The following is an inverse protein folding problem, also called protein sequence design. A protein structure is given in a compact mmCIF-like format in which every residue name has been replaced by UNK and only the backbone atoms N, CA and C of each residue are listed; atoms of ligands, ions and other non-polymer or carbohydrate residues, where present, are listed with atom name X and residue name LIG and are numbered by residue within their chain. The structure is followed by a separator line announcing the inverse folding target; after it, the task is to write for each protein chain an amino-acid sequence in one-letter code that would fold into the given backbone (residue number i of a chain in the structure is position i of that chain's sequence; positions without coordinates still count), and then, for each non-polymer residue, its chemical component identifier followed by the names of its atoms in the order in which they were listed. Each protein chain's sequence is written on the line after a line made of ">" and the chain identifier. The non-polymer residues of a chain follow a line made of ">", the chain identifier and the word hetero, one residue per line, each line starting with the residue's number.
data_IF_884059640794
#
_entry.id   IF_884059640794
#
_cell.length_a   1.000
_cell.length_b   1.000
_cell.length_c   1.000
_cell.angle_alpha   90.00
_cell.angle_beta   90.00
_cell.angle_gamma   90.00
#
_symmetry.space_group_name_H-M   'P 1'
#
loop_
_entity.id
_entity.type
_entity.pdbx_description
1 polymer ?
#
# COMPACT_ATOMS: atom_id res chain seq x y z
N UNK A 1 11.44 -39.57 -35.87
CA UNK A 1 10.26 -39.20 -35.07
C UNK A 1 10.79 -40.46 -33.89
N UNK A 2 11.56 -39.94 -32.70
CA UNK A 2 11.81 -40.73 -31.52
C UNK A 2 10.47 -40.47 -30.79
N UNK A 3 9.43 -41.74 -30.53
CA UNK A 3 8.24 -41.37 -29.37
C UNK A 3 8.75 -42.28 -28.12
N UNK A 4 8.72 -40.97 -27.41
CA UNK A 4 8.98 -41.87 -25.70
C UNK A 4 7.82 -42.46 -25.38
N UNK A 5 8.69 -43.40 -24.93
CA UNK A 5 7.84 -44.81 -24.43
C UNK A 5 8.57 -44.83 -22.72
N UNK A 6 7.20 -44.46 -21.89
CA UNK A 6 7.16 -44.55 -19.84
C UNK A 6 6.94 -45.78 -19.86
N UNK A 7 8.23 -46.34 -18.50
CA UNK A 7 8.10 -47.86 -18.44
C UNK A 7 7.07 -47.33 -17.42
N UNK A 8 6.20 -48.72 -16.93
CA UNK A 8 5.14 -48.81 -16.25
C UNK A 8 5.74 -48.35 -14.77
N UNK A 9 7.23 -48.06 -14.18
CA UNK A 9 7.51 -47.53 -13.20
C UNK A 9 7.94 -46.01 -13.42
N UNK A 10 8.04 -45.62 -14.22
CA UNK A 10 8.36 -44.30 -14.99
C UNK A 10 6.73 -43.38 -15.00
N UNK A 11 5.53 -44.43 -15.26
CA UNK A 11 4.23 -44.02 -15.22
C UNK A 11 3.69 -43.36 -13.51
N UNK A 12 4.47 -44.94 -12.64
CA UNK A 12 3.83 -44.71 -11.30
C UNK A 12 4.55 -43.54 -10.79
N UNK A 13 5.95 -43.21 -11.18
CA UNK A 13 6.60 -42.66 -10.30
C UNK A 13 5.78 -40.73 -10.44
N UNK A 14 5.53 -40.83 -12.39
CA UNK A 14 5.06 -39.60 -12.57
C UNK A 14 3.50 -39.31 -11.77
N UNK A 15 2.36 -40.61 -11.78
CA UNK A 15 1.32 -40.41 -10.94
C UNK A 15 1.52 -40.38 -9.79
N UNK A 16 2.94 -40.15 -8.77
CA UNK A 16 3.15 -40.38 -7.72
C UNK A 16 3.69 -38.87 -7.08
N UNK A 17 3.82 -37.74 -8.22
CA UNK A 17 4.61 -36.37 -8.05
C UNK A 17 3.21 -35.35 -7.73
N UNK A 18 3.51 -34.34 -7.25
CA UNK A 18 2.73 -33.60 -7.06
C UNK A 18 2.34 -32.66 -8.26
N UNK A 19 0.65 -32.50 -8.09
CA UNK A 19 0.35 -31.01 -9.31
C UNK A 19 1.26 -30.70 -10.22
N UNK A 20 2.33 -29.83 -9.35
CA UNK A 20 3.20 -29.23 -9.84
C UNK A 20 4.39 -29.27 -10.74
N UNK A 21 4.99 -30.99 -9.87
CA UNK A 21 5.88 -31.29 -10.75
C UNK A 21 5.27 -32.40 -12.11
N UNK A 22 4.13 -32.82 -12.08
CA UNK A 22 3.41 -33.11 -13.02
C UNK A 22 3.19 -32.25 -14.49
N UNK A 23 3.03 -30.93 -13.90
CA UNK A 23 2.68 -30.18 -14.78
C UNK A 23 4.53 -29.63 -15.73
N UNK A 24 5.09 -29.59 -14.55
CA UNK A 24 6.56 -29.66 -14.83
C UNK A 24 7.30 -30.66 -15.62
N UNK A 25 6.84 -31.79 -15.81
CA UNK A 25 6.82 -32.86 -16.61
C UNK A 25 6.21 -32.67 -18.08
N UNK A 26 4.98 -32.77 -17.93
CA UNK A 26 4.28 -32.10 -19.09
C UNK A 26 4.88 -30.81 -19.84
N UNK A 27 5.09 -29.70 -19.41
CA UNK A 27 5.38 -28.85 -20.05
C UNK A 27 6.93 -29.25 -21.04
N UNK A 28 7.89 -30.10 -20.22
CA UNK A 28 8.74 -30.21 -20.32
C UNK A 28 8.86 -31.73 -22.02
N UNK A 29 7.61 -32.04 -22.11
CA UNK A 29 7.01 -32.94 -23.36
C UNK A 29 7.05 -32.23 -24.62
N UNK A 30 8.12 -32.38 -25.78
CA UNK A 30 7.84 -31.68 -27.27
C UNK A 30 6.11 -31.85 -27.92
N UNK A 31 5.71 -31.01 -28.37
CA UNK A 31 4.30 -31.05 -28.49
C UNK A 31 3.84 -32.31 -29.34
N UNK A 32 4.73 -32.47 -30.04
CA UNK A 32 4.45 -33.50 -31.10
C UNK A 32 3.95 -34.96 -30.34
N UNK A 33 5.13 -35.65 -28.95
CA UNK A 33 4.96 -36.21 -28.16
C UNK A 33 4.04 -36.49 -27.12
N UNK A 34 3.45 -35.37 -27.31
CA UNK A 34 2.29 -35.09 -26.00
C UNK A 34 0.91 -36.18 -25.78
N UNK A 35 0.40 -36.45 -27.22
CA UNK A 35 -0.65 -37.15 -26.86
C UNK A 35 -0.16 -39.01 -26.94
N UNK A 36 0.86 -39.04 -27.53
CA UNK A 36 1.55 -40.46 -27.19
C UNK A 36 1.71 -40.38 -25.85
N UNK A 37 2.26 -39.94 -25.33
CA UNK A 37 2.36 -40.20 -23.61
C UNK A 37 1.35 -40.32 -22.73
N UNK A 38 0.19 -38.96 -23.04
CA UNK A 38 -0.73 -39.20 -22.33
C UNK A 38 -1.88 -40.37 -22.99
N UNK A 39 -1.66 -40.63 -24.07
CA UNK A 39 -2.25 -42.42 -24.54
C UNK A 39 -1.45 -43.79 -23.41
N UNK A 40 -0.54 -43.20 -23.54
CA UNK A 40 0.58 -44.61 -22.37
C UNK A 40 0.21 -44.76 -21.22
N UNK A 41 -0.79 -43.17 -20.71
CA UNK A 41 -1.21 -42.82 -19.03
C UNK A 41 -2.54 -43.31 -19.44
N UNK A 42 -3.15 -43.42 -19.96
CA UNK A 42 -4.72 -43.39 -20.09
C UNK A 42 -4.87 -45.22 -20.21
N UNK A 43 -3.69 -46.06 -21.10
CA UNK A 43 -3.40 -47.33 -21.39
C UNK A 43 -3.34 -48.37 -19.94
N UNK A 44 -1.90 -47.34 -19.28
CA UNK A 44 -1.50 -47.68 -18.07
C UNK A 44 -3.03 -47.62 -16.97
N UNK A 45 -4.08 -46.70 -16.83
CA UNK A 45 -4.66 -46.73 -16.40
C UNK A 45 -6.12 -47.35 -16.26
N UNK A 46 -6.04 -47.75 -17.76
CA UNK A 46 -7.30 -49.15 -18.24
C UNK A 46 -6.54 -50.29 -17.43
N UNK A 47 -5.13 -50.65 -17.86
CA UNK A 47 -4.34 -52.19 -17.16
C UNK A 47 -4.54 -51.99 -15.63
N UNK A 48 -4.06 -50.82 -15.26
CA UNK A 48 -4.10 -50.76 -13.53
C UNK A 48 -5.23 -50.74 -12.85
N UNK A 49 -6.42 -50.55 -13.80
CA UNK A 49 -7.83 -50.60 -13.25
C UNK A 49 -8.54 -52.22 -13.02
N UNK A 50 -7.49 -52.96 -13.52
CA UNK A 50 -8.20 -54.33 -12.50
C UNK A 50 -7.48 -54.51 -11.21
N UNK A 51 -7.57 -53.73 -10.82
CA UNK A 51 -6.79 -53.72 -9.48
C UNK A 51 -6.63 -51.83 -8.66
N UNK A 52 -7.50 -51.82 -7.74
CA UNK A 52 -7.90 -50.63 -6.76
C UNK A 52 -7.70 -49.06 -7.15
N UNK A 53 -6.98 -49.21 -8.26
CA UNK A 53 -6.60 -47.59 -8.31
C UNK A 53 -7.50 -47.06 -8.65
N UNK A 54 -7.92 -47.24 -10.13
CA UNK A 54 -9.50 -46.81 -10.81
C UNK A 54 -10.25 -46.49 -9.34
N UNK A 55 -10.93 -47.06 -8.76
CA UNK A 55 -11.97 -46.73 -7.94
C UNK A 55 -11.35 -45.78 -7.08
N UNK A 56 -10.07 -45.29 -6.67
CA UNK A 56 -9.82 -44.72 -6.11
C UNK A 56 -9.38 -42.90 -6.19
N UNK A 57 -9.32 -42.94 -7.82
CA UNK A 57 -9.39 -41.91 -8.35
C UNK A 57 -10.66 -41.54 -9.15
N UNK A 58 -11.32 -42.26 -9.18
CA UNK A 58 -13.34 -42.18 -9.34
C UNK A 58 -13.82 -42.13 -8.00
N UNK A 59 -13.73 -42.59 -6.86
CA UNK A 59 -14.20 -42.06 -5.82
C UNK A 59 -13.31 -40.51 -5.16
N UNK A 60 -12.24 -40.24 -5.56
CA UNK A 60 -11.86 -38.66 -5.40
C UNK A 60 -12.22 -37.78 -5.99
N UNK A 61 -12.96 -37.94 -7.49
CA UNK A 61 -13.40 -37.24 -8.52
C UNK A 61 -15.01 -37.01 -7.78
N UNK A 62 -15.46 -38.07 -7.40
CA UNK A 62 -17.17 -37.93 -7.44
C UNK A 62 -16.98 -36.77 -5.88
N UNK A 63 -16.20 -37.19 -4.64
CA UNK A 63 -15.84 -36.64 -3.31
C UNK A 63 -15.56 -35.32 -3.70
N UNK A 64 -14.70 -34.60 -4.87
CA UNK A 64 -14.57 -33.36 -5.44
C UNK A 64 -16.21 -32.68 -6.27
N UNK A 65 -16.95 -33.95 -6.76
CA UNK A 65 -18.08 -33.20 -7.33
C UNK A 65 -19.01 -33.13 -6.26
N UNK A 66 -19.09 -33.61 -5.35
CA UNK A 66 -20.21 -34.00 -4.20
C UNK A 66 -19.75 -32.67 -3.42
N UNK A 67 -18.38 -32.33 -3.19
CA UNK A 67 -17.85 -31.33 -2.61
C UNK A 67 -18.47 -29.75 -3.13
N UNK A 68 -18.16 -29.89 -4.38
CA UNK A 68 -18.44 -28.71 -5.05
C UNK A 68 -20.14 -28.62 -5.06
N UNK A 69 -20.49 -29.91 -5.58
CA UNK A 69 -22.41 -29.72 -5.41
C UNK A 69 -22.62 -29.17 -3.70
N UNK A 70 -22.46 -30.06 -2.79
CA UNK A 70 -22.64 -29.41 -1.71
C UNK A 70 -22.59 -27.40 -1.22
N UNK A 71 -21.20 -27.23 -1.24
CA UNK A 71 -20.20 -25.63 -1.98
C UNK A 71 -21.50 -25.42 -2.59
N UNK A 72 -21.79 -25.60 -3.73
CA UNK A 72 -22.83 -24.78 -4.28
C UNK A 72 -24.00 -24.83 -4.03
N UNK A 73 -24.49 -26.01 -3.65
CA UNK A 73 -26.11 -26.04 -2.58
C UNK A 73 -26.22 -24.79 -1.86
N UNK A 74 -25.18 -24.87 -1.10
CA UNK A 74 -25.16 -24.06 0.38
C UNK A 74 -24.51 -22.83 0.03
N UNK A 75 -24.45 -22.00 -1.40
CA UNK A 75 -24.20 -21.16 -1.79
C UNK A 75 -25.43 -20.18 -2.06
N UNK A 76 -25.22 -18.36 -1.26
CA UNK A 76 -26.29 -17.88 -2.09
C UNK A 76 -25.93 -17.02 -2.62
N UNK A 77 -26.88 -17.32 -3.81
CA UNK A 77 -27.89 -16.14 -5.01
C UNK A 77 -27.53 -15.10 -4.39
N UNK A 78 -26.85 -14.57 -5.60
CA UNK A 78 -26.99 -13.05 -5.35
C UNK A 78 -27.71 -11.81 -6.80
N UNK A 79 -27.53 -12.96 -7.51
CA UNK A 79 -28.54 -12.71 -8.61
C UNK A 79 -28.09 -11.67 -9.83
N UNK A 80 -28.47 -11.43 -10.81
CA UNK A 80 -27.82 -10.60 -11.76
C UNK A 80 -27.59 -9.03 -10.80
N UNK A 81 -25.99 -8.82 -11.30
CA UNK A 81 -25.73 -7.03 -11.00
C UNK A 81 -26.41 -6.08 -11.36
N UNK A 82 -26.82 -5.24 -10.96
CA UNK A 82 -27.59 -3.85 -10.83
C UNK A 82 -26.70 -3.64 -12.37
N UNK A 83 -27.52 -2.53 -13.16
CA UNK A 83 -27.12 -2.03 -14.07
C UNK A 83 -26.07 -0.44 -13.71
N UNK A 84 -25.22 -0.26 -13.78
CA UNK A 84 -24.33 0.98 -13.38
C UNK A 84 -24.79 2.19 -13.77
N UNK A 85 -25.16 2.75 -12.23
CA UNK A 85 -26.48 3.49 -12.31
C UNK A 85 -26.23 5.31 -13.13
N UNK A 86 -24.66 5.70 -13.50
CA UNK A 86 -24.13 6.56 -14.10
C UNK A 86 -23.06 5.92 -14.81
N UNK A 87 -22.80 5.80 -16.00
CA UNK A 87 -21.89 5.36 -17.20
C UNK A 87 -21.22 6.63 -17.56
N UNK A 88 -21.56 7.85 -17.43
CA UNK A 88 -20.88 8.94 -17.95
C UNK A 88 -19.90 9.43 -16.56
N UNK A 89 -20.59 9.66 -15.59
CA UNK A 89 -19.99 9.87 -13.93
C UNK A 89 -18.63 8.44 -13.76
N UNK A 90 -19.04 7.28 -13.76
CA UNK A 90 -17.67 6.37 -13.89
C UNK A 90 -17.10 6.87 -15.24
N UNK A 91 -17.36 7.30 -16.38
CA UNK A 91 -15.94 7.22 -17.67
C UNK A 91 -15.10 8.29 -17.25
N UNK A 92 -16.11 9.51 -16.86
CA UNK A 92 -15.33 10.79 -16.43
C UNK A 92 -14.44 10.54 -15.31
N UNK A 93 -14.68 9.73 -14.25
CA UNK A 93 -13.63 9.29 -13.34
C UNK A 93 -12.65 8.28 -13.41
N UNK A 94 -13.21 7.59 -14.81
CA UNK A 94 -11.94 6.37 -15.08
C UNK A 94 -10.37 7.28 -15.28
N UNK A 95 -10.43 8.15 -15.89
CA UNK A 95 -9.50 9.13 -16.38
C UNK A 95 -9.12 10.32 -15.31
N UNK A 96 -9.35 10.65 -14.48
CA UNK A 96 -9.07 11.47 -13.33
C UNK A 96 -9.07 11.20 -11.99
N UNK A 97 -8.04 10.53 -11.77
CA UNK A 97 -8.30 9.83 -9.96
C UNK A 97 -8.18 11.54 -8.67
N UNK A 98 -8.34 12.52 -9.38
CA UNK A 98 -8.62 13.60 -8.46
C UNK A 98 -10.08 13.97 -8.49
N UNK A 99 -10.69 13.98 -9.72
CA UNK A 99 -12.20 13.94 -10.01
C UNK A 99 -12.96 13.12 -9.18
N UNK A 100 -11.98 11.52 -9.34
CA UNK A 100 -12.67 10.19 -8.61
C UNK A 100 -12.90 9.92 -6.43
N UNK A 101 -11.68 10.77 -6.28
CA UNK A 101 -11.57 11.61 -5.18
C UNK A 101 -12.72 12.42 -4.46
N UNK A 102 -13.10 13.33 -5.43
CA UNK A 102 -13.77 13.91 -5.25
C UNK A 102 -15.45 13.85 -5.25
N UNK A 103 -15.61 12.53 -6.57
CA UNK A 103 -16.90 12.25 -6.28
C UNK A 103 -17.46 11.20 -5.18
N UNK A 104 -16.45 10.18 -5.39
CA UNK A 104 -16.80 9.04 -4.62
C UNK A 104 -16.31 8.87 -3.08
N UNK A 105 -15.34 10.14 -2.70
CA UNK A 105 -15.52 9.78 -1.49
C UNK A 105 -15.16 11.29 -1.26
N UNK A 106 -16.14 11.87 -0.98
CA UNK A 106 -16.34 13.33 -0.67
C UNK A 106 -16.35 13.86 1.10
N UNK A 107 -17.13 12.79 1.60
CA UNK A 107 -17.10 12.80 3.25
C UNK A 107 -16.13 12.76 4.10
N UNK A 108 -14.94 11.92 3.24
CA UNK A 108 -13.59 12.10 3.61
C UNK A 108 -12.65 13.25 3.08
N UNK A 109 -12.99 14.02 1.84
CA UNK A 109 -12.52 14.78 1.39
C UNK A 109 -13.36 16.47 1.58
N UNK A 110 -13.79 16.31 2.59
CA UNK A 110 -14.86 17.45 2.80
C UNK A 110 -14.49 18.67 2.33
N UNK A 111 -12.91 19.01 3.35
CA UNK A 111 -12.69 20.35 2.82
C UNK A 111 -12.00 20.17 1.78
N UNK A 112 -11.76 21.90 1.14
CA UNK A 112 -11.58 22.05 -0.05
C UNK A 112 -10.08 21.08 -0.07
N UNK A 113 -9.41 20.90 -0.83
CA UNK A 113 -8.42 20.41 -1.55
C UNK A 113 -7.17 21.45 -1.17
N UNK A 114 -6.12 20.90 -0.49
CA UNK A 114 -4.63 22.23 -0.56
C UNK A 114 -3.87 21.57 -1.74
N UNK A 115 -3.76 22.78 -1.97
CA UNK A 115 -2.46 22.46 -2.91
C UNK A 115 -1.48 21.85 -3.39
N UNK A 116 -0.92 20.99 -2.22
CA UNK A 116 -0.16 19.84 -2.79
C UNK A 116 -0.80 18.58 -2.40
N UNK A 117 -2.10 18.72 -1.98
CA UNK A 117 -3.13 17.61 -2.27
C UNK A 117 -3.19 17.22 -3.53
N UNK A 118 -3.82 18.08 -4.48
CA UNK A 118 -3.96 18.25 -5.85
C UNK A 118 -2.77 17.52 -6.33
N UNK A 119 -1.85 18.59 -6.18
CA UNK A 119 -0.37 17.96 -6.65
C UNK A 119 0.31 16.57 -6.66
N UNK A 120 -0.17 16.30 -5.43
CA UNK A 120 0.09 14.97 -5.40
C UNK A 120 -0.81 13.86 -5.84
N UNK A 121 -2.37 13.99 -5.86
CA UNK A 121 -3.01 13.15 -6.82
C UNK A 121 -2.79 13.30 -7.89
N UNK A 122 -2.09 14.42 -8.98
CA UNK A 122 -2.47 14.55 -10.42
C UNK A 122 -0.54 13.31 -10.80
N UNK A 123 0.12 13.62 -9.77
CA UNK A 123 1.46 13.11 -9.94
C UNK A 123 1.18 11.05 -9.49
N UNK A 124 0.02 11.04 -8.66
CA UNK A 124 -0.05 9.43 -8.54
C UNK A 124 -1.28 9.12 -9.72
N UNK A 125 -1.73 10.35 -10.26
CA UNK A 125 -2.57 9.70 -11.23
C UNK A 125 -1.24 9.34 -12.86
N UNK A 126 0.05 10.37 -12.86
CA UNK A 126 0.81 9.96 -13.35
C UNK A 126 1.49 8.94 -13.64
N UNK A 127 2.24 8.45 -12.42
CA UNK A 127 2.98 7.25 -12.33
C UNK A 127 2.00 5.89 -12.21
N UNK A 128 0.50 6.07 -11.96
CA UNK A 128 -0.06 4.82 -12.07
C UNK A 128 -0.38 4.70 -13.74
N UNK A 129 -0.36 6.17 -14.43
CA UNK A 129 -0.88 5.66 -15.87
C UNK A 129 0.41 5.29 -16.68
N UNK A 130 1.55 6.05 -16.29
CA UNK A 130 2.81 5.76 -16.86
C UNK A 130 3.75 4.93 -16.58
N UNK A 131 4.14 4.31 -15.69
CA UNK A 131 4.75 4.14 -14.38
C UNK A 131 6.01 5.03 -14.05
N UNK A 132 7.41 4.49 -13.17
CA UNK A 132 7.91 5.28 -12.59
C UNK A 132 8.13 5.45 -11.18
N UNK A 133 8.85 6.29 -10.07
CA UNK A 133 8.92 6.07 -9.02
C UNK A 133 8.93 7.40 -8.11
N UNK A 134 7.66 7.77 -7.33
CA UNK A 134 7.37 9.09 -6.50
C UNK A 134 7.13 8.69 -5.11
N UNK A 135 8.23 10.13 -4.34
CA UNK A 135 8.20 9.95 -2.99
C UNK A 135 7.77 10.91 -2.49
N UNK A 136 6.71 11.07 -1.80
CA UNK A 136 5.64 12.25 -1.54
C UNK A 136 5.83 12.66 0.73
N UNK A 137 6.69 13.69 0.92
CA UNK A 137 6.98 13.63 2.59
C UNK A 137 5.64 14.85 2.53
N UNK A 138 4.85 14.04 3.32
CA UNK A 138 3.63 14.72 4.03
C UNK A 138 3.69 14.64 5.04
N UNK A 139 3.26 15.93 6.20
CA UNK A 139 2.53 16.13 7.71
C UNK A 139 1.66 14.73 8.24
N UNK A 140 1.81 14.54 8.97
CA UNK A 140 0.74 13.68 9.61
C UNK A 140 -0.92 14.40 9.98
N UNK A 141 -1.52 13.89 9.56
CA UNK A 141 -3.36 14.45 9.08
C UNK A 141 -3.31 15.59 7.67
N UNK A 142 -2.18 15.21 7.07
CA UNK A 142 -2.52 15.67 5.59
C UNK A 142 -2.89 14.22 4.36
N UNK A 143 -3.56 13.46 5.20
CA UNK A 143 -4.13 12.70 4.36
C UNK A 143 -3.48 12.04 3.45
N UNK A 144 -2.21 11.51 3.44
CA UNK A 144 -1.41 11.16 2.35
C UNK A 144 -1.42 9.98 2.23
N UNK A 145 -1.59 8.93 3.24
CA UNK A 145 -1.98 7.58 3.60
C UNK A 145 -3.83 7.17 2.54
N UNK A 146 -4.58 8.51 2.90
CA UNK A 146 -5.84 8.57 2.40
C UNK A 146 -5.64 8.53 0.69
N UNK A 147 -5.28 9.68 0.47
CA UNK A 147 -4.89 9.62 -0.95
C UNK A 147 -4.16 8.33 -1.85
N UNK A 148 -3.09 7.90 -1.08
CA UNK A 148 -2.38 6.80 -1.79
C UNK A 148 -3.72 5.60 -2.20
N UNK A 149 -4.35 5.31 -0.83
CA UNK A 149 -5.53 4.15 -0.64
C UNK A 149 -6.33 4.94 -1.70
N UNK A 150 -7.13 5.72 -1.74
CA UNK A 150 -7.83 6.23 -3.23
C UNK A 150 -7.46 6.03 -4.20
N UNK A 151 -5.81 6.37 -4.70
CA UNK A 151 -5.58 6.14 -5.91
C UNK A 151 -4.93 4.48 -6.09
N UNK A 152 -4.90 3.92 -5.32
CA UNK A 152 -4.22 2.54 -5.75
C UNK A 152 -6.49 1.95 -5.65
N UNK A 153 -7.03 2.17 -5.06
CA UNK A 153 -8.77 1.68 -5.48
C UNK A 153 -8.78 2.01 -7.18
N UNK A 154 -8.88 3.55 -7.25
CA UNK A 154 -8.50 4.29 -8.49
C UNK A 154 -7.87 3.51 -9.51
N UNK A 155 -7.09 3.08 -9.47
CA UNK A 155 -6.26 2.55 -10.33
C UNK A 155 -6.91 0.68 -10.66
N UNK A 156 -6.99 0.15 -9.62
CA UNK A 156 -7.55 -1.54 -9.55
C UNK A 156 -9.08 -1.17 -10.52
N UNK A 157 -10.20 -0.90 -9.98
CA UNK A 157 -11.48 -0.77 -10.36
C UNK A 157 -11.53 -0.07 -11.80
N UNK A 158 -10.65 0.65 -12.36
CA UNK A 158 -10.61 0.91 -13.65
C UNK A 158 -9.66 0.59 -14.90
N UNK A 159 -9.19 -0.72 -14.14
CA UNK A 159 -8.22 -1.89 -14.83
C UNK A 159 -6.76 -1.11 -15.19
N UNK A 160 -6.34 0.26 -14.67
CA UNK A 160 -5.19 0.83 -14.86
C UNK A 160 -3.56 -0.46 -14.20
N UNK A 161 -3.74 -1.14 -13.31
CA UNK A 161 -3.58 -1.75 -12.90
C UNK A 161 -3.92 -3.01 -12.38
N UNK A 162 -3.16 -3.92 -11.88
CA UNK A 162 -4.44 -5.35 -11.99
C UNK A 162 -3.20 -5.94 -10.92
N UNK A 163 -2.03 -5.97 -10.17
CA UNK A 163 -1.57 -6.22 -9.00
C UNK A 163 -0.64 -4.84 -7.92
N UNK A 164 -1.20 -4.54 -7.50
CA UNK A 164 -0.81 -3.52 -6.36
C UNK A 164 -0.40 -3.95 -4.91
N UNK A 165 0.39 -4.02 -4.86
CA UNK A 165 1.59 -4.29 -3.09
C UNK A 165 1.22 -3.37 -2.34
N UNK A 166 0.56 -2.76 -1.13
CA UNK A 166 0.63 -2.28 -0.43
C UNK A 166 2.03 -2.33 0.70
N UNK A 167 2.56 -1.77 1.14
CA UNK A 167 3.88 -1.72 2.37
C UNK A 167 3.50 -0.76 3.08
N UNK A 168 3.37 -1.56 4.24
CA UNK A 168 4.14 -0.99 5.69
C UNK A 168 4.63 -1.20 6.30
N UNK A 169 4.91 -0.30 7.48
CA UNK A 169 6.30 -0.61 8.58
C UNK A 169 6.04 -2.05 9.07
N UNK A 170 4.98 -2.81 9.30
CA UNK A 170 4.85 -3.94 10.27
C UNK A 170 4.31 -4.97 9.34
N UNK A 171 3.59 -6.15 9.90
CA UNK A 171 2.75 -7.10 9.73
C UNK A 171 1.27 -6.58 9.87
N UNK A 172 1.09 -5.65 11.22
CA UNK A 172 0.40 -5.17 11.51
C UNK A 172 -0.27 -4.14 10.74
N UNK A 173 0.45 -3.34 10.75
CA UNK A 173 0.05 -2.33 9.51
C UNK A 173 -0.39 -2.66 8.28
N UNK A 174 0.60 -4.02 7.41
CA UNK A 174 -0.24 -4.44 6.42
C UNK A 174 -1.81 -4.83 6.80
N UNK A 175 -2.05 -5.32 7.59
CA UNK A 175 -3.26 -5.96 8.22
C UNK A 175 -4.11 -4.64 8.18
N UNK A 176 -3.87 -3.61 8.61
CA UNK A 176 -4.36 -2.25 8.70
C UNK A 176 -4.99 -1.68 7.63
N UNK A 177 -4.16 -1.95 6.24
CA UNK A 177 -4.35 -1.30 5.21
C UNK A 177 -5.56 -1.98 4.34
N UNK A 178 -5.72 -3.50 4.81
CA UNK A 178 -6.64 -4.16 4.00
C UNK A 178 -7.96 -4.18 4.73
N UNK A 179 -8.04 -3.76 6.11
CA UNK A 179 -9.11 -3.30 6.90
C UNK A 179 -9.66 -2.32 6.30
N UNK A 180 -8.90 -1.00 6.31
CA UNK A 180 -9.26 0.37 5.99
C UNK A 180 -9.67 0.44 4.46
N UNK A 181 -8.74 -0.76 3.65
CA UNK A 181 -9.49 -0.71 1.98
C UNK A 181 -11.09 -1.09 1.75
N UNK A 182 -11.46 -2.24 2.42
CA UNK A 182 -12.73 -2.44 3.31
C UNK A 182 -13.52 -1.63 3.39
N UNK A 183 -13.17 -0.98 4.82
CA UNK A 183 -13.87 0.48 5.22
C UNK A 183 -14.16 1.37 4.34
N UNK A 184 -13.09 1.69 3.12
CA UNK A 184 -13.21 2.68 2.37
C UNK A 184 -14.15 2.59 1.20
N UNK A 185 -14.15 1.22 0.68
CA UNK A 185 -14.88 0.39 -0.44
C UNK A 185 -16.78 0.52 0.08
N UNK A 186 -16.64 -0.10 1.62
CA UNK A 186 -17.98 0.56 2.59
C UNK A 186 -18.67 1.48 2.50
N UNK A 187 -17.47 2.90 2.77
CA UNK A 187 -17.67 4.28 2.94
C UNK A 187 -18.87 5.08 1.92
N UNK A 188 -19.05 4.37 0.32
CA UNK A 188 -19.56 5.20 -0.81
C UNK A 188 -20.68 4.38 -1.26
N UNK A 189 -21.61 4.73 -1.13
CA UNK A 189 -22.56 3.96 -1.92
C UNK A 189 -22.70 4.12 -3.60
N UNK A 190 -22.36 5.24 -3.59
CA UNK A 190 -22.13 6.14 -4.89
C UNK A 190 -21.40 5.22 -5.66
N UNK A 191 -20.00 4.28 -4.97
CA UNK A 191 -19.04 4.13 -5.62
C UNK A 191 -19.47 2.39 -6.44
N UNK A 192 -20.66 2.13 -5.37
CA UNK A 192 -20.93 0.59 -5.53
C UNK A 192 -22.06 0.81 -6.49
N UNK A 193 -22.87 2.09 -6.82
CA UNK A 193 -23.87 2.62 -7.68
C UNK A 193 -23.48 2.44 -8.94
N UNK A 194 -22.09 2.92 -9.07
CA UNK A 194 -21.44 3.14 -10.44
C UNK A 194 -20.59 2.05 -10.62
N UNK A 195 -19.70 1.15 -9.53
CA UNK A 195 -19.19 -0.09 -10.20
C UNK A 195 -19.89 -1.42 -9.42
N UNK A 196 -21.16 -1.51 -9.72
CA UNK A 196 -21.85 -3.06 -9.24
C UNK A 196 -21.12 -4.12 -9.65
N UNK A 197 -20.08 -4.04 -9.74
CA UNK A 197 -19.28 -5.75 -10.08
C UNK A 197 -18.27 -5.64 -9.00
N UNK A 198 -18.11 -4.56 -7.92
CA UNK A 198 -17.81 -5.08 -7.02
C UNK A 198 -17.78 -5.28 -5.35
N UNK A 199 -19.74 -4.91 -5.81
CA UNK A 199 -20.34 -5.36 -4.84
C UNK A 199 -20.21 -6.94 -4.05
N UNK A 200 -19.98 -7.85 -4.89
CA UNK A 200 -19.68 -9.46 -4.31
C UNK A 200 -18.97 -9.49 -3.17
N UNK A 201 -17.18 -8.64 -3.93
CA UNK A 201 -16.58 -8.81 -2.77
C UNK A 201 -16.68 -7.78 -1.75
N UNK A 202 -17.40 -6.50 -1.55
CA UNK A 202 -17.61 -6.74 -0.40
C UNK A 202 -19.27 -6.92 0.61
N UNK A 203 -19.13 -7.68 0.03
CA UNK A 203 -20.74 -8.62 0.89
C UNK A 203 -19.71 -9.97 1.08
N UNK A 204 -18.52 -10.88 0.62
CA UNK A 204 -17.58 -11.50 0.86
C UNK A 204 -16.86 -11.42 2.24
N UNK A 205 -16.01 -10.15 2.13
CA UNK A 205 -15.50 -9.61 3.32
C UNK A 205 -16.30 -9.77 4.52
N UNK A 206 -17.95 -8.94 4.26
CA UNK A 206 -18.96 -8.67 5.64
C UNK A 206 -19.16 -10.61 5.89
N UNK A 207 -19.62 -11.14 5.06
CA UNK A 207 -19.64 -12.76 5.33
C UNK A 207 -18.69 -13.52 4.94
N UNK A 208 -17.32 -13.67 5.79
CA UNK A 208 -16.21 -14.29 5.10
C UNK A 208 -16.92 -16.31 5.02
N UNK A 209 -17.39 -16.30 5.71
CA UNK A 209 -17.90 -18.00 5.48
C UNK A 209 -18.55 -18.37 4.35
N UNK A 210 -19.46 -17.64 4.27
CA UNK A 210 -20.29 -17.46 3.36
C UNK A 210 -19.90 -17.73 1.36
N UNK A 211 -20.26 -19.01 0.71
CA UNK A 211 -20.00 -18.66 -0.18
C UNK A 211 -21.25 -18.16 -1.51
N UNK A 212 -20.98 -17.24 -2.72
CA UNK A 212 -21.74 -16.54 -2.93
C UNK A 212 -21.92 -17.24 -5.10
N UNK A 213 -22.74 -17.00 -5.16
CA UNK A 213 -22.97 -17.12 -7.08
C UNK A 213 -23.41 -15.69 -7.48
N UNK A 214 -23.33 -15.35 -8.95
CA UNK A 214 -23.40 -14.74 -9.69
C UNK A 214 -24.33 -15.70 -10.84
N UNK A 215 -25.59 -15.49 -11.25
CA UNK A 215 -26.23 -15.84 -12.12
C UNK A 215 -25.70 -17.79 -12.30
N UNK A 216 -26.13 -18.03 -11.28
CA UNK A 216 -26.03 -19.54 -11.12
C UNK A 216 -24.49 -19.87 -10.74
N UNK A 217 -23.09 -19.39 -11.26
CA UNK A 217 -21.92 -19.53 -11.44
C UNK A 217 -21.04 -19.28 -9.70
N UNK A 218 -20.47 -19.85 -9.41
CA UNK A 218 -20.03 -19.93 -8.22
C UNK A 218 -19.17 -18.81 -8.16
N UNK A 219 -18.69 -17.62 -7.51
CA UNK A 219 -17.94 -16.86 -7.67
C UNK A 219 -16.93 -17.26 -7.03
N UNK A 220 -15.51 -17.01 -7.11
CA UNK A 220 -14.36 -17.53 -6.56
C UNK A 220 -14.05 -15.83 -6.41
N UNK A 221 -14.51 -16.06 -4.47
CA UNK A 221 -13.99 -14.51 -3.92
C UNK A 221 -12.94 -14.48 -3.11
N UNK A 222 -12.56 -14.39 -2.83
CA UNK A 222 -11.37 -14.93 -1.75
C UNK A 222 -10.64 -12.84 -1.24
N UNK A 223 -11.32 -12.73 -0.15
CA UNK A 223 -11.55 -11.50 0.83
C UNK A 223 -9.96 -11.38 1.25
N UNK A 224 -9.69 -12.52 1.39
CA UNK A 224 -8.08 -13.25 2.28
C UNK A 224 -7.92 -14.47 1.98
N UNK A 225 -6.77 -14.52 0.64
CA UNK A 225 -6.30 -15.61 0.83
C UNK A 225 -5.62 -16.18 1.70
N UNK A 226 -4.86 -17.29 1.74
CA UNK A 226 -4.33 -17.82 2.55
C UNK A 226 -2.87 -16.92 2.97
N UNK A 227 -2.52 -16.03 2.07
CA UNK A 227 -1.72 -14.60 2.26
C UNK A 227 -2.17 -14.01 2.72
N UNK A 228 -3.53 -13.28 2.70
CA UNK A 228 -4.03 -12.01 3.03
C UNK A 228 -4.24 -10.98 2.20
N UNK A 229 -3.91 -11.63 0.89
CA UNK A 229 -4.33 -10.77 -0.31
C UNK A 229 -5.90 -10.48 -0.80
N UNK A 230 -6.59 -9.41 -1.06
CA UNK A 230 -7.58 -9.21 -1.70
C UNK A 230 -7.71 -9.10 -2.94
N UNK A 231 -8.87 -10.33 -3.65
CA UNK A 231 -9.10 -10.80 -4.84
C UNK A 231 -10.36 -9.95 -5.54
N UNK A 232 -10.10 -9.83 -6.20
CA UNK A 232 -11.12 -9.01 -7.01
C UNK A 232 -12.44 -9.89 -7.69
N UNK A 233 -13.64 -10.36 -7.72
CA UNK A 233 -14.36 -11.25 -8.65
C UNK A 233 -14.22 -11.75 -10.50
N UNK A 234 -13.81 -12.71 -9.86
CA UNK A 234 -13.54 -12.65 -11.61
C UNK A 234 -15.21 -12.49 -12.71
N UNK A 235 -15.43 -11.28 -13.07
CA UNK A 235 -16.31 -10.80 -13.71
C UNK A 235 -16.09 -10.22 -14.68
N UNK A 236 -16.09 -11.32 -16.04
CA UNK A 236 -15.59 -10.69 -17.39
C UNK A 236 -15.67 -9.80 -17.53
N UNK A 237 -16.65 -8.77 -17.59
CA UNK A 237 -16.71 -7.44 -18.37
C UNK A 237 -16.16 -6.11 -17.16
N UNK A 238 -15.52 -6.92 -16.08
CA UNK A 238 -15.23 -6.07 -15.10
C UNK A 238 -13.66 -5.89 -15.78
N UNK A 239 -13.27 -3.94 -15.37
CA UNK A 239 -11.80 -3.99 -15.80
C UNK A 239 -10.99 -4.29 -14.31
N UNK A 240 -11.48 -4.65 -13.14
CA UNK A 240 -10.92 -5.06 -12.28
C UNK A 240 -11.47 -6.15 -12.08
N UNK A 241 -11.22 -7.16 -13.18
CA UNK A 241 -11.91 -8.99 -12.83
C UNK A 241 -10.31 -9.90 -12.63
N UNK A 242 -10.50 -10.23 -11.69
CA UNK A 242 -9.16 -10.90 -11.02
C UNK A 242 -8.08 -9.93 -10.89
N UNK A 243 -8.12 -9.03 -10.63
CA UNK A 243 -7.21 -8.12 -9.95
C UNK A 243 -6.94 -8.74 -8.57
N UNK A 244 -6.02 -8.52 -8.16
CA UNK A 244 -5.38 -8.66 -6.66
C UNK A 244 -4.76 -7.67 -6.12
N UNK A 245 -4.49 -7.36 -4.66
CA UNK A 245 -4.06 -6.46 -3.49
C UNK A 245 -3.44 -7.05 -2.78
N UNK A 246 -1.99 -6.84 -2.84
CA UNK A 246 -1.55 -7.60 -1.17
C UNK A 246 -0.83 -6.41 -0.18
N UNK A 247 -1.20 -7.33 0.33
CA UNK A 247 -0.48 -5.72 1.91
C UNK A 247 0.66 -6.94 2.17
N UNK A 248 1.68 -6.04 2.73
CA UNK A 248 3.11 -6.62 2.84
C UNK A 248 3.34 -5.48 4.44
N UNK A 249 4.46 -5.98 4.73
CA UNK A 249 5.08 -5.44 5.81
C UNK A 249 6.75 -5.24 4.80
N UNK A 250 7.49 -3.68 4.85
CA UNK A 250 8.40 -3.85 4.54
C UNK A 250 9.56 -4.59 4.65
N UNK A 251 9.30 -5.64 6.29
CA UNK A 251 9.88 -6.38 6.03
C UNK A 251 10.22 -8.24 6.09
N UNK A 252 9.00 -8.16 5.33
CA UNK A 252 8.48 -9.57 4.35
C UNK A 252 9.36 -9.87 3.44
N UNK A 253 9.78 -11.21 3.94
CA UNK A 253 11.22 -12.53 3.16
C UNK A 253 10.38 -12.96 1.87
N UNK A 254 9.07 -13.46 1.80
CA UNK A 254 8.57 -14.10 1.02
C UNK A 254 7.64 -13.34 0.35
N UNK A 255 7.97 -12.02 -0.47
CA UNK A 255 7.65 -11.41 -1.41
C UNK A 255 8.44 -11.67 -2.89
N UNK A 256 9.66 -12.16 -3.00
CA UNK A 256 10.26 -12.84 -3.84
C UNK A 256 9.50 -13.57 -4.77
N UNK A 257 9.62 -13.21 -6.27
CA UNK A 257 8.78 -14.52 -6.88
C UNK A 257 7.00 -13.87 -6.93
N UNK A 258 6.62 -12.89 -6.19
CA UNK A 258 5.11 -12.90 -5.89
C UNK A 258 4.42 -12.50 -7.17
N UNK A 259 3.56 -13.45 -7.85
CA UNK A 259 2.83 -13.49 -9.12
C UNK A 259 1.06 -13.94 -8.56
N UNK A 260 0.35 -14.30 -9.80
CA UNK A 260 -0.69 -15.30 -9.56
C UNK A 260 -0.72 -15.24 -11.19
N UNK A 261 -1.35 -16.56 -11.42
CA UNK A 261 -1.77 -16.85 -12.90
C UNK A 261 -3.51 -16.63 -12.98
N UNK A 262 -4.05 -15.86 -13.75
CA UNK A 262 -4.75 -15.31 -13.98
C UNK A 262 -5.94 -16.78 -15.49
N UNK A 263 -7.33 -16.07 -14.92
CA UNK A 263 -7.80 -17.18 -16.18
C UNK A 263 -7.32 -17.43 -17.59
N UNK A 264 -6.25 -17.09 -18.29
CA UNK A 264 -6.28 -16.85 -19.40
C UNK A 264 -4.90 -17.77 -19.16
N UNK A 265 -4.12 -18.08 -18.36
CA UNK A 265 -3.18 -19.06 -18.54
C UNK A 265 -1.82 -17.89 -17.71
N UNK A 266 -2.19 -16.52 -18.05
CA UNK A 266 -0.53 -15.07 -18.08
C UNK A 266 -0.84 -15.09 -16.57
N UNK A 267 0.75 -15.58 -16.32
CA UNK A 267 1.02 -15.01 -15.05
C UNK A 267 1.27 -13.47 -15.02
N UNK A 268 0.95 -12.82 -14.07
CA UNK A 268 0.21 -11.36 -13.65
C UNK A 268 1.05 -11.10 -12.05
N UNK A 269 2.06 -9.99 -12.34
CA UNK A 269 2.98 -9.69 -11.23
C UNK A 269 2.93 -8.23 -11.00
N UNK A 270 3.28 -8.42 -9.88
CA UNK A 270 2.91 -6.69 -9.45
C UNK A 270 3.64 -5.53 -10.20
N UNK A 271 2.61 -4.89 -10.31
CA UNK A 271 2.37 -3.90 -11.37
C UNK A 271 2.41 -2.08 -10.55
N UNK A 272 2.01 -2.19 -9.52
CA UNK A 272 1.90 -1.32 -8.69
C UNK A 272 2.96 -1.17 -7.11
N UNK A 273 3.49 -0.40 -6.65
CA UNK A 273 3.99 -0.26 -5.06
C UNK A 273 3.40 0.62 -4.55
N UNK A 274 3.07 1.12 -3.58
CA UNK A 274 2.42 1.86 -2.67
C UNK A 274 3.01 1.70 -0.87
N UNK A 275 3.94 2.58 -1.01
CA UNK A 275 4.79 2.77 0.73
C UNK A 275 4.23 3.36 1.47
N UNK A 276 3.79 3.23 2.66
CA UNK A 276 2.72 4.42 3.35
C UNK A 276 3.44 4.04 4.29
N UNK A 277 4.38 5.01 5.04
CA UNK A 277 4.99 5.36 6.25
C UNK A 277 5.68 4.10 6.66
N UNK A 278 6.59 3.73 5.83
CA UNK A 278 7.52 2.34 5.95
C UNK A 278 8.53 2.44 6.95
N UNK A 279 8.66 3.59 8.05
CA UNK A 279 9.53 3.34 9.02
C UNK A 279 9.07 3.83 10.13
N UNK A 280 9.81 3.00 11.12
CA UNK A 280 8.68 3.17 12.59
C UNK A 280 10.26 4.25 13.46
N UNK A 281 9.60 5.20 14.67
CA UNK A 281 10.31 5.89 15.05
C UNK A 281 11.61 5.18 15.38
N UNK A 282 11.70 3.88 16.19
CA UNK A 282 13.09 3.32 15.80
C UNK A 282 13.79 3.17 14.83
N UNK A 283 12.92 2.22 13.94
CA UNK A 283 13.95 2.53 12.66
C UNK A 283 14.37 3.43 11.89
N UNK A 284 13.64 4.68 12.58
CA UNK A 284 14.48 6.33 11.57
C UNK A 284 15.65 6.28 12.70
N UNK A 285 16.13 6.14 13.54
CA UNK A 285 16.60 6.56 14.81
C UNK A 285 18.14 5.31 14.19
N UNK A 286 17.72 4.67 13.66
CA UNK A 286 19.23 3.33 12.84
C UNK A 286 19.38 3.30 12.34
N UNK A 287 20.71 4.21 11.89
CA UNK A 287 21.44 4.01 10.11
C UNK A 287 20.95 2.65 9.67
N UNK A 288 21.69 1.63 10.39
CA UNK A 288 21.78 0.32 10.00
C UNK A 288 20.20 -0.14 9.66
N UNK A 289 19.26 0.20 10.17
CA UNK A 289 17.95 -0.34 9.67
C UNK A 289 16.91 0.49 8.75
N UNK A 290 17.52 1.86 8.97
CA UNK A 290 17.44 2.82 7.87
C UNK A 290 18.32 1.97 6.36
N UNK A 291 19.24 1.96 5.95
CA UNK A 291 19.86 0.93 4.73
C UNK A 291 19.51 -0.81 4.72
N UNK A 292 19.32 -1.23 5.51
CA UNK A 292 18.52 -2.78 5.47
C UNK A 292 17.01 -2.53 4.76
N UNK A 293 16.23 -1.49 5.00
CA UNK A 293 14.90 -1.08 4.48
C UNK A 293 15.15 -0.15 3.03
N UNK A 294 16.22 0.13 2.93
CA UNK A 294 16.31 0.67 1.97
C UNK A 294 16.90 -0.09 0.89
N UNK A 295 18.05 -0.86 1.00
CA UNK A 295 18.22 -1.97 0.53
C UNK A 295 16.98 -3.17 -0.14
N UNK A 296 16.36 -3.21 0.87
CA UNK A 296 14.88 -4.25 0.74
C UNK A 296 14.27 -3.62 0.17
N UNK A 297 13.25 -2.24 0.16
CA UNK A 297 12.50 -1.80 -0.83
C UNK A 297 13.66 -1.77 -2.52
N UNK A 298 14.26 -1.47 -2.41
CA UNK A 298 15.41 -1.05 -3.87
C UNK A 298 15.11 -2.36 -4.45
N UNK A 299 16.03 -3.50 -3.96
CA UNK A 299 16.47 -4.85 -4.57
C UNK A 299 15.37 -5.83 -4.46
N UNK A 300 14.46 -5.77 -3.13
CA UNK A 300 12.89 -6.77 -3.29
C UNK A 300 11.81 -6.20 -3.93
N UNK A 301 11.57 -5.21 -3.47
CA UNK A 301 10.54 -5.16 -3.89
C UNK A 301 10.45 -4.17 -5.21
N UNK A 302 11.10 -3.34 -5.68
CA UNK A 302 11.25 -2.78 -6.84
C UNK A 302 12.01 -3.63 -8.18
N UNK A 303 12.13 -4.61 -7.51
CA UNK A 303 12.30 -5.84 -8.87
C UNK A 303 11.50 -6.68 -8.91
N UNK A 304 10.50 -5.98 -8.62
CA UNK A 304 9.13 -7.22 -8.41
C UNK A 304 8.35 -7.22 -10.06
N UNK A 305 8.86 -6.28 -11.01
CA UNK A 305 8.12 -6.49 -11.66
C UNK A 305 8.28 -7.16 -13.14
N UNK A 306 7.81 -7.72 -14.40
CA UNK A 306 7.80 -8.84 -15.03
C UNK A 306 8.74 -7.82 -16.41
N UNK A 307 9.49 -8.86 -16.77
CA UNK A 307 10.42 -8.11 -18.19
C UNK A 307 9.81 -7.19 -18.54
N UNK A 308 10.35 -6.26 -18.94
CA UNK A 308 9.44 -5.20 -19.75
C UNK A 308 8.40 -4.46 -19.36
N UNK A 309 7.74 -4.81 -18.21
CA UNK A 309 6.90 -4.36 -17.59
C UNK A 309 7.59 -2.71 -16.79
N UNK A 310 6.65 -1.73 -16.58
CA UNK A 310 6.82 -0.40 -16.44
C UNK A 310 6.28 -0.45 -14.49
N UNK A 311 7.07 -0.94 -13.58
CA UNK A 311 6.67 -0.56 -12.44
C UNK A 311 6.13 0.38 -12.15
N UNK A 312 5.15 1.07 -11.58
CA UNK A 312 4.92 1.98 -11.16
C UNK A 312 4.93 1.92 -9.51
N UNK A 313 5.92 2.90 -8.95
CA UNK A 313 6.02 2.93 -7.23
C UNK A 313 5.72 4.04 -6.40
N UNK A 314 5.10 4.54 -5.53
CA UNK A 314 4.27 5.52 -4.97
C UNK A 314 4.72 5.46 -3.20
N UNK A 315 5.54 6.37 -2.57
CA UNK A 315 6.27 5.90 -1.40
C UNK A 315 5.22 7.94 -0.73
N UNK A 316 4.89 7.53 0.31
CA UNK A 316 3.97 8.50 0.89
C UNK A 316 4.61 8.14 2.33
N UNK A 317 5.02 9.19 3.14
CA UNK A 317 5.81 9.05 4.45
C UNK A 317 5.98 10.49 5.36
N UNK A 318 6.41 10.57 6.56
CA UNK A 318 6.92 11.89 6.75
C UNK A 318 8.01 11.81 6.84
N UNK A 319 8.69 12.91 6.74
CA UNK A 319 10.50 13.14 7.52
C UNK A 319 10.39 12.70 9.34
N UNK A 320 11.56 12.30 9.92
CA UNK A 320 11.23 12.21 11.05
C UNK A 320 13.06 11.92 11.86
N UNK A 321 13.88 11.63 10.98
CA UNK A 321 15.30 11.98 11.25
C UNK A 321 15.78 12.51 10.24
N UNK A 322 17.23 12.59 10.46
CA UNK A 322 17.89 13.30 9.17
C UNK A 322 18.20 12.35 8.46
N UNK A 323 18.57 12.09 7.45
CA UNK A 323 18.90 10.61 6.42
C UNK A 323 17.89 9.48 6.85
N UNK A 324 16.78 9.54 7.15
CA UNK A 324 15.73 8.68 7.28
C UNK A 324 15.16 8.07 5.95
N UNK A 325 14.74 7.24 5.59
CA UNK A 325 13.94 6.37 4.58
C UNK A 325 13.55 7.94 3.62
N UNK A 326 12.70 8.54 4.45
CA UNK A 326 11.82 9.39 3.23
C UNK A 326 12.89 10.49 2.80
N UNK A 327 14.29 11.19 3.76
CA UNK A 327 14.59 11.74 3.04
C UNK A 327 15.57 11.76 1.65
N UNK A 328 16.50 10.14 2.05
CA UNK A 328 16.74 9.35 1.19
C UNK A 328 16.17 9.09 0.01
N UNK A 329 14.76 8.46 -0.37
CA UNK A 329 14.35 9.01 -1.03
C UNK A 329 13.61 9.97 -2.05
N UNK A 330 13.96 11.00 -1.64
CA UNK A 330 13.68 12.77 -1.65
C UNK A 330 15.34 12.91 -2.73
N UNK A 331 16.08 12.34 -2.23
CA UNK A 331 17.34 13.13 -2.45
C UNK A 331 18.00 11.73 -3.91
N UNK A 332 17.54 12.83 -5.01
CA UNK A 332 18.18 12.73 -6.63
C UNK A 332 19.89 12.29 -6.71
N UNK A 333 20.46 12.43 -5.80
CA UNK A 333 21.82 12.00 -5.70
C UNK A 333 21.84 10.62 -5.07
N UNK A 334 21.07 9.99 -4.25
CA UNK A 334 21.03 8.93 -3.90
C UNK A 334 20.20 8.18 -4.26
N UNK A 335 18.79 8.68 -5.12
CA UNK A 335 18.11 7.80 -5.74
C UNK A 335 17.66 8.83 -6.93
N UNK A 336 18.54 8.57 -8.07
CA UNK A 336 18.30 9.23 -8.96
C UNK A 336 17.43 9.12 -9.62
N UNK A 337 16.31 8.10 -9.81
CA UNK A 337 15.30 7.03 -10.15
C UNK A 337 13.92 7.55 -9.77
N UNK A 338 14.02 8.17 -8.36
CA UNK A 338 13.20 8.24 -7.95
C UNK A 338 12.59 9.72 -8.11
N UNK A 339 11.46 10.49 -8.19
CA UNK A 339 10.80 12.03 -7.91
C UNK A 339 10.20 12.01 -7.22
N UNK A 340 9.80 13.24 -6.75
CA UNK A 340 9.01 13.26 -5.69
C UNK A 340 8.37 15.22 -4.77
N UNK A 341 8.04 15.03 -4.54
CA UNK A 341 8.33 16.42 -3.85
C UNK A 341 8.15 16.53 -1.68
N UNK A 342 8.61 17.25 -1.28
CA UNK A 342 8.36 17.52 0.15
C UNK A 342 7.46 18.92 0.31
N UNK A 343 6.49 18.64 1.00
CA UNK A 343 5.19 19.49 1.43
C UNK A 343 5.47 20.45 2.71
N UNK A 344 6.01 21.56 3.16
CA UNK A 344 6.04 22.10 4.51
C UNK A 344 4.85 22.66 4.92
N UNK A 345 4.33 22.61 5.70
CA UNK A 345 2.83 23.28 6.55
C UNK A 345 3.14 24.73 5.97
N UNK A 346 3.75 25.26 6.81
CA UNK A 346 4.62 26.50 6.35
C UNK A 346 5.71 27.22 5.31
N UNK A 347 5.03 27.69 4.38
CA UNK A 347 5.63 27.78 2.76
C UNK A 347 6.94 28.76 3.41
N UNK A 348 6.47 29.84 3.92
CA UNK A 348 7.23 31.15 4.34
C UNK A 348 7.15 31.51 5.75
N UNK A 349 8.18 31.83 6.62
CA UNK A 349 7.72 31.95 7.89
C UNK A 349 7.85 33.29 7.70
N UNK A 350 6.53 33.93 9.08
CA UNK A 350 6.46 35.39 9.23
C UNK A 350 7.61 36.07 9.25
N UNK A 351 7.19 37.33 9.23
CA UNK A 351 8.98 38.32 9.11
C UNK A 351 8.84 39.00 11.24
N UNK A 352 8.08 38.87 11.65
CA UNK A 352 8.25 39.05 12.67
C UNK A 352 8.18 38.11 13.69
N UNK A 353 9.16 37.67 14.07
CA UNK A 353 10.00 36.20 14.86
C UNK A 353 9.73 37.64 16.51
N UNK A 354 10.20 38.15 16.29
CA UNK A 354 10.17 38.58 18.41
C UNK A 354 8.40 38.89 18.69
N UNK A 355 7.32 39.00 17.80
CA UNK A 355 6.37 38.78 18.60
C UNK A 355 6.01 37.17 18.29
N UNK A 356 6.37 36.40 17.65
CA UNK A 356 6.16 35.06 17.78
C UNK A 356 6.96 34.46 18.50
N UNK A 357 7.86 34.77 19.50
CA UNK A 357 8.53 34.63 20.77
C UNK A 357 7.66 35.05 22.19
N UNK A 358 7.45 36.34 21.60
CA UNK A 358 6.77 36.79 22.90
C UNK A 358 4.96 36.57 22.77
N UNK A 359 4.58 35.70 21.72
CA UNK A 359 3.46 35.21 21.52
C UNK A 359 3.69 33.43 22.61
N UNK A 360 5.14 32.73 22.18
CA UNK A 360 5.42 31.36 23.12
C UNK A 360 5.36 32.31 24.35
N UNK A 361 6.01 33.06 25.28
CA UNK A 361 6.21 33.55 26.21
C UNK A 361 4.55 33.57 26.66
N UNK A 362 3.48 33.73 26.20
CA UNK A 362 2.33 33.65 26.97
C UNK A 362 1.55 32.63 26.44
N UNK A 363 1.91 31.32 25.68
CA UNK A 363 1.33 30.97 26.53
C UNK A 363 1.71 29.84 27.67
N UNK A 364 2.42 30.37 28.11
CA UNK A 364 3.10 29.77 29.57
C UNK A 364 2.63 30.75 30.71
N UNK A 365 2.00 31.35 30.19
CA UNK A 365 1.08 32.54 31.18
C UNK A 365 -0.31 31.85 31.74
N UNK A 366 -0.73 32.73 32.70
CA UNK A 366 -1.92 32.02 33.40
C UNK A 366 -2.11 31.18 34.67
N UNK A 367 -3.04 30.64 35.15
CA UNK A 367 -2.60 29.05 36.28
C UNK A 367 -2.93 28.04 35.33
N UNK A 368 -3.76 28.17 34.30
CA UNK A 368 -3.97 27.08 33.12
C UNK A 368 -3.37 26.62 32.14
N UNK A 369 -3.39 25.55 31.33
CA UNK A 369 -2.53 26.00 29.71
C UNK A 369 -3.84 26.27 28.88
N UNK A 370 -5.29 26.21 29.54
CA UNK A 370 -6.42 26.96 28.54
C UNK A 370 -5.99 28.51 28.91
N UNK A 371 -5.82 29.02 30.58
CA UNK A 371 -5.85 30.45 30.05
C UNK A 371 -4.09 31.02 29.69
N UNK A 372 -3.02 30.41 29.04
CA UNK A 372 -1.88 30.38 28.76
C UNK A 372 -2.54 30.97 26.93
N UNK A 373 -3.34 29.75 26.57
CA UNK A 373 -3.87 29.74 24.84
C UNK A 373 -4.52 30.87 24.81
N UNK A 374 -5.83 31.45 25.93
CA UNK A 374 -6.45 32.31 25.42
C UNK A 374 -5.63 33.65 25.37
N UNK A 375 -4.77 34.05 27.02
CA UNK A 375 -4.00 34.73 26.35
C UNK A 375 -3.26 35.34 25.51
N UNK A 376 -2.61 34.03 24.81
CA UNK A 376 -1.48 33.78 23.46
C UNK A 376 -2.50 34.39 22.82
N UNK A 377 -4.31 33.66 22.63
CA UNK A 377 -5.08 34.06 21.24
C UNK A 377 -5.16 35.82 21.35
N UNK A 378 -5.62 36.46 22.63
CA UNK A 378 -5.88 37.83 22.68
C UNK A 378 -4.77 38.50 22.33
N UNK A 379 -3.74 38.22 22.26
CA UNK A 379 -2.25 39.17 21.74
C UNK A 379 -2.07 39.05 20.59
N UNK A 380 -2.17 37.27 19.55
CA UNK A 380 -2.22 37.28 18.43
C UNK A 380 -3.52 38.08 17.87
N UNK A 381 -4.52 38.25 18.03
CA UNK A 381 -5.72 39.12 17.85
C UNK A 381 -5.49 40.44 17.66
N UNK A 382 -5.14 40.91 18.39
CA UNK A 382 -4.61 42.43 18.74
C UNK A 382 -3.55 42.80 17.76
N UNK A 383 -2.77 41.98 17.52
CA UNK A 383 -1.25 42.19 16.80
C UNK A 383 -1.46 41.52 15.44
N UNK A 384 -2.25 40.87 14.49
CA UNK A 384 -2.70 39.71 13.60
C UNK A 384 -1.77 40.59 12.46
N UNK A 385 -2.26 41.88 12.02
CA UNK A 385 -1.84 41.85 10.59
C UNK A 385 -0.03 42.01 10.99
N UNK A 386 0.43 42.59 11.74
CA UNK A 386 1.94 42.18 11.91
C UNK A 386 2.32 41.24 12.14
N UNK A 387 1.94 40.01 12.92
CA UNK A 387 2.54 38.85 13.09
C UNK A 387 2.15 37.85 12.02
N UNK A 388 1.03 38.26 11.12
CA UNK A 388 1.19 37.82 9.94
C UNK A 388 1.52 37.68 8.83
N UNK A 389 2.15 39.37 9.12
CA UNK A 389 2.97 40.13 7.89
C UNK A 389 4.50 38.95 7.07
N UNK A 390 4.62 38.29 5.58
CA UNK A 390 5.43 37.76 5.21
C UNK A 390 5.15 35.96 5.49
N UNK A 391 4.36 35.88 6.52
CA UNK A 391 3.71 34.41 6.35
C UNK A 391 2.78 33.62 5.53
N UNK A 392 3.31 32.62 4.76
CA UNK A 392 2.73 32.07 3.82
C UNK A 392 2.39 30.22 4.40
N UNK A 393 0.98 30.29 4.42
CA UNK A 393 0.98 28.66 4.72
C UNK A 393 0.67 27.79 3.50
N UNK A 394 0.74 26.00 3.32
CA UNK A 394 0.30 25.37 2.70
C UNK A 394 -1.19 25.53 2.31
N UNK A 395 -1.89 25.21 3.47
CA UNK A 395 -3.55 25.07 3.59
C UNK A 395 -3.72 26.28 4.89
N UNK A 396 -4.75 26.58 4.36
CA UNK A 396 -5.44 27.62 5.14
C UNK A 396 -6.73 27.01 6.28
N UNK A 397 -6.86 25.12 6.01
CA UNK A 397 -7.65 25.15 6.99
C UNK A 397 -7.16 24.07 7.61
N UNK A 398 -5.47 24.30 7.49
CA UNK A 398 -4.34 23.40 8.41
C UNK A 398 -4.43 23.71 9.93
N UNK A 399 -5.56 23.65 10.38
CA UNK A 399 -5.84 24.42 11.98
C UNK A 399 -6.80 23.92 12.76
N UNK A 400 -6.79 24.41 14.07
CA UNK A 400 -8.20 23.58 15.01
C UNK A 400 -9.19 24.89 14.65
N UNK A 401 -10.57 23.95 15.62
CA UNK A 401 -11.60 24.78 15.02
C UNK A 401 -11.41 26.21 15.85
N UNK A 402 -10.83 26.15 16.87
CA UNK A 402 -10.78 27.28 18.19
C UNK A 402 -9.67 27.56 17.79
N UNK A 403 -9.17 27.69 17.13
CA UNK A 403 -7.51 28.61 16.23
C UNK A 403 -8.20 29.81 15.00
N UNK A 404 -7.50 31.22 15.08
CA UNK A 404 -7.99 32.28 14.12
C UNK A 404 -7.66 31.92 13.07
N UNK A 405 -6.14 31.87 12.77
CA UNK A 405 -5.95 31.13 11.24
C UNK A 405 -4.47 29.59 11.64
N UNK A 406 -4.32 29.22 10.29
CA UNK A 406 -3.69 28.08 10.16
C UNK A 406 -1.87 28.68 10.58
N UNK A 407 -1.66 29.63 9.99
CA UNK A 407 -0.76 30.20 10.86
C UNK A 407 -0.31 30.25 12.19
N UNK A 408 -1.21 30.66 12.96
CA UNK A 408 -1.24 31.10 14.02
C UNK A 408 -1.43 29.27 15.04
N UNK A 409 -2.22 28.19 14.07
CA UNK A 409 -1.78 26.95 14.74
C UNK A 409 -0.47 26.36 14.54
N UNK A 410 -0.32 26.54 12.88
CA UNK A 410 1.31 25.88 13.58
C UNK A 410 2.58 26.20 13.79
N UNK A 411 2.20 27.79 14.05
CA UNK A 411 3.48 28.49 14.97
C UNK A 411 2.78 28.36 16.64
N UNK A 412 2.01 27.80 16.90
CA UNK A 412 1.73 27.31 18.28
C UNK A 412 2.37 26.15 18.63
N UNK A 413 2.29 25.60 17.37
CA UNK A 413 3.13 24.01 17.40
C UNK A 413 4.25 24.06 17.58
N UNK A 414 5.18 24.94 16.75
CA UNK A 414 6.70 25.55 16.90
C UNK A 414 7.12 26.42 18.03
N UNK A 415 5.78 27.00 18.41
CA UNK A 415 6.29 27.57 20.15
C UNK A 415 6.29 26.26 21.38
N UNK A 416 5.37 25.22 21.46
CA UNK A 416 5.55 24.53 21.82
C UNK A 416 6.36 23.24 21.52
N UNK A 417 6.62 22.63 20.89
CA UNK A 417 7.52 21.76 20.24
C UNK A 417 8.05 22.07 19.07
N UNK A 418 9.41 23.15 19.67
CA UNK A 418 10.15 23.19 17.61
C UNK A 418 10.83 22.14 17.11
N UNK A 419 11.27 20.91 17.56
CA UNK A 419 11.49 19.66 17.22
C UNK A 419 10.40 18.83 16.50
N UNK A 420 9.57 18.55 17.06
CA UNK A 420 8.00 18.34 16.35
C UNK A 420 7.48 19.15 15.16
N UNK A 421 7.72 20.48 15.02
CA UNK A 421 7.52 21.44 14.43
C UNK A 421 8.53 21.27 12.88
N UNK A 422 9.63 21.24 13.09
CA UNK A 422 10.44 21.00 12.06
C UNK A 422 10.45 19.64 10.97
N UNK A 423 10.25 18.31 11.87
CA UNK A 423 9.84 17.21 11.64
C UNK A 423 8.61 17.35 11.04
N UNK A 424 7.90 17.04 12.00
CA UNK A 424 6.57 16.78 11.58
C UNK A 424 5.74 17.89 10.29
N UNK A 425 5.76 19.06 10.73
CA UNK A 425 5.40 20.28 10.29
C UNK A 425 6.00 20.48 8.72
N UNK A 426 7.21 20.91 9.18
CA UNK A 426 8.16 21.37 8.15
C UNK A 426 8.39 20.24 6.99
N UNK A 427 8.60 18.89 7.64
CA UNK A 427 9.46 17.66 6.70
C UNK A 427 10.62 17.79 6.70
N UNK A 428 11.51 18.44 7.90
CA UNK A 428 13.10 18.57 8.06
C UNK A 428 13.38 17.79 8.52
N UNK A 429 14.34 16.79 8.98
CA UNK A 429 15.17 15.71 9.31
C UNK A 429 15.77 16.80 10.94
N UNK A 430 15.38 16.08 12.13
CA UNK A 430 16.15 16.41 13.47
C UNK A 430 17.24 16.65 12.73
N UNK A 431 18.07 17.54 12.75
CA UNK A 431 19.76 17.72 12.94
C UNK A 431 20.14 17.06 14.08
N UNK A 432 21.28 16.15 13.70
CA UNK A 432 21.76 15.37 15.09
C UNK A 432 22.27 16.37 16.22
N UNK A 433 21.84 17.11 17.52
CA UNK A 433 22.56 17.56 18.34
C UNK A 433 23.95 17.21 17.77
N UNK A 434 24.82 18.42 17.54
CA UNK A 434 26.18 18.00 17.07
C UNK A 434 26.95 17.55 18.49
N UNK A 435 26.71 16.22 19.10
CA UNK A 435 28.04 16.18 20.07
C UNK A 435 29.23 15.89 19.47
N UNK A 436 29.64 17.03 18.82
CA UNK A 436 31.09 17.09 18.22
C UNK A 436 31.90 17.57 18.87
N UNK A 437 31.67 17.66 20.45
CA UNK A 437 32.12 18.08 21.41
C UNK A 437 32.02 17.14 22.06
N UNK A 438 32.30 15.66 22.11
CA UNK A 438 32.44 14.25 23.01
C UNK A 438 32.57 13.17 21.88
N UNK A 439 33.07 13.39 20.84
CA UNK A 439 33.97 12.18 20.41
C UNK A 439 34.59 11.68 21.31
N UNK A 440 34.54 10.66 22.02
CA UNK A 440 35.22 9.91 22.95
C UNK A 440 35.96 9.43 21.71
N UNK A 441 37.39 9.97 21.35
CA UNK A 441 37.85 8.86 20.21
C UNK A 441 39.19 8.36 21.87
N UNK A 442 39.58 6.63 20.52
CA UNK A 442 39.86 5.65 21.61
C UNK A 442 41.49 6.32 22.16
N UNK A 443 41.96 7.20 21.64
CA UNK A 443 43.26 7.69 22.03
C UNK A 443 42.67 8.38 23.65
N UNK A 444 41.59 8.88 23.55
CA UNK A 444 41.06 10.08 24.91
C UNK A 444 40.51 8.75 25.88
N UNK A 445 40.19 7.48 25.13
CA UNK A 445 39.84 6.70 26.50
C UNK A 445 41.07 6.01 26.83
N UNK A 446 41.70 5.68 26.24
CA UNK A 446 43.35 5.23 26.40
C UNK A 446 44.01 6.04 27.93
N UNK A 447 44.08 7.04 27.37
CA UNK A 447 45.02 8.56 28.09
C UNK A 447 44.17 8.54 29.47
N UNK A 448 42.56 7.93 30.26
CA UNK A 448 41.81 8.43 30.97
C UNK A 448 42.00 6.90 31.79
N UNK A 449 42.12 6.16 30.69
CA UNK A 449 42.09 4.47 31.59
C UNK A 449 43.77 4.41 32.16
N UNK A 450 44.38 4.74 31.73
CA UNK A 450 45.53 4.31 31.96
C UNK A 450 46.33 5.29 33.25
N UNK A 451 45.26 5.92 33.55
CA UNK A 451 45.79 6.88 35.12
C UNK A 451 45.18 6.01 36.31
N UNK A 452 44.71 4.73 36.14
CA UNK A 452 43.71 3.92 37.37
C UNK A 452 44.55 2.99 38.10
N UNK A 453 45.62 3.24 38.81
CA UNK A 453 46.40 2.53 39.39
C UNK A 453 45.29 1.41 40.44
N UNK A 454 45.36 0.60 40.22
CA UNK A 454 44.64 -0.98 41.04
C UNK A 454 45.39 -1.00 42.34
N UNK A 455 44.65 -0.46 43.02
CA UNK A 455 45.27 -0.48 44.60
C UNK A 455 44.54 -2.11 45.11
#
# INVERSE_FOLDING_TARGET
>A
MLTIELTSDEIRHLLSLSESEQEEFFQSIPEGDLDGVIRQLGDFGQSAASGSGADYASARSARNAETINAKTAASQEIGPLPEVADVGRREACRGNNLLFADTYFKPTFYLPWAPYQRSMMERFQAVVLSGGRECHSVRRGGLKSTCARVSTLWAVINGHRRFPVLVGATDDKASEHRENFFALLASSPLLLDDYPEITPLLLKWRQPKRQFRLNGRLLSLHPKDGRGRIVFPDIHDSASCQAHIAPYSVNATDVSGLSYVDRFGVTIRPDLLVFDDVQTPQSAKSPLMTEEREEHITKTFCGLAGLGEKLAAIMVATVREHDDLTERFLSRVKHPDWDGARYPSVIKMPERADLWESYGQKLGQGETPQDGKRIAQEFYAANRQAMDAGGVVAWEHDKLPDELSALQSLMTVKALDPSFFRCEIQQEGDVPVNTSGLKLDAQTLLTRTSGVKRG
#
